data_IF_831194956774
#
_entry.id   IF_831194956774
#
_cell.length_a   1.000
_cell.length_b   1.000
_cell.length_c   1.000
_cell.angle_alpha   90.00
_cell.angle_beta   90.00
_cell.angle_gamma   90.00
#
_symmetry.space_group_name_H-M   'P 1'
#
loop_
_entity.id
_entity.type
_entity.pdbx_description
1 polymer ?
#
# COMPACT_ATOMS: atom_id res chain seq x y z
N UNK A 1 -21.67 16.10 -60.46
CA UNK A 1 -21.99 14.83 -61.37
C UNK A 1 -22.74 13.83 -60.65
N UNK A 2 -23.81 13.70 -60.64
CA UNK A 2 -24.79 12.85 -61.29
C UNK A 2 -24.07 11.27 -61.59
N UNK A 3 -24.87 10.15 -61.23
CA UNK A 3 -25.95 9.54 -60.46
C UNK A 3 -26.19 7.90 -61.05
N UNK A 4 -26.34 7.39 -60.32
CA UNK A 4 -26.78 5.63 -60.61
C UNK A 4 -27.07 5.35 -62.05
N UNK A 5 -26.67 4.21 -62.01
CA UNK A 5 -27.00 2.92 -62.92
C UNK A 5 -26.96 1.68 -62.26
N UNK A 6 -27.56 0.93 -61.59
CA UNK A 6 -28.76 -0.47 -62.06
C UNK A 6 -28.08 -1.43 -62.60
N UNK A 7 -28.32 -2.45 -63.02
CA UNK A 7 -29.60 -3.20 -62.87
C UNK A 7 -29.63 -4.80 -62.13
N UNK A 8 -30.73 -5.26 -62.07
CA UNK A 8 -30.80 -6.74 -61.65
C UNK A 8 -30.02 -7.81 -62.47
N UNK A 9 -30.22 -9.01 -62.59
CA UNK A 9 -31.29 -9.97 -62.12
C UNK A 9 -30.88 -11.52 -61.77
N UNK A 10 -31.27 -12.52 -61.60
CA UNK A 10 -32.66 -13.62 -61.42
C UNK A 10 -32.75 -14.24 -60.15
N UNK A 11 -34.36 -14.94 -59.79
CA UNK A 11 -34.17 -16.16 -59.14
C UNK A 11 -33.97 -17.20 -60.08
N UNK A 12 -33.16 -18.17 -59.19
CA UNK A 12 -33.76 -20.09 -59.75
C UNK A 12 -33.99 -20.59 -58.85
N UNK A 13 -35.19 -20.99 -57.78
CA UNK A 13 -35.40 -22.07 -57.03
C UNK A 13 -35.25 -23.64 -57.59
N UNK A 14 -34.72 -24.20 -57.11
CA UNK A 14 -34.52 -25.59 -57.71
C UNK A 14 -34.98 -26.57 -56.17
N UNK A 15 -35.56 -27.54 -56.18
CA UNK A 15 -35.55 -28.67 -54.69
C UNK A 15 -35.25 -29.66 -55.47
N UNK A 16 -34.54 -30.38 -54.53
CA UNK A 16 -33.96 -31.99 -54.62
C UNK A 16 -33.89 -31.77 -53.25
N UNK A 17 -34.61 -33.67 -53.38
CA UNK A 17 -34.62 -34.40 -52.02
C UNK A 17 -33.50 -35.43 -52.43
N UNK A 18 -32.71 -35.44 -51.22
CA UNK A 18 -31.70 -37.05 -51.24
C UNK A 18 -31.67 -37.53 -49.41
N UNK A 19 -31.79 -38.72 -49.81
CA UNK A 19 -31.51 -39.75 -48.41
C UNK A 19 -30.56 -39.28 -47.69
N UNK A 20 -30.97 -39.35 -46.07
CA UNK A 20 -30.60 -40.80 -44.87
C UNK A 20 -28.49 -40.80 -45.50
N UNK A 21 -27.58 -40.11 -44.65
CA UNK A 21 -26.19 -40.97 -44.27
C UNK A 21 -26.47 -40.56 -42.36
N UNK A 22 -26.84 -41.39 -41.54
CA UNK A 22 -26.81 -41.29 -40.44
C UNK A 22 -25.20 -41.67 -39.41
N UNK A 23 -24.33 -40.82 -39.77
CA UNK A 23 -23.25 -40.75 -39.18
C UNK A 23 -23.38 -40.81 -37.69
N UNK A 24 -23.68 -41.27 -36.84
CA UNK A 24 -23.58 -41.66 -35.25
C UNK A 24 -21.95 -41.43 -34.81
N UNK A 25 -21.20 -40.43 -35.36
CA UNK A 25 -20.09 -40.05 -35.00
C UNK A 25 -20.15 -39.95 -33.41
N UNK A 26 -18.89 -41.10 -32.84
CA UNK A 26 -19.07 -40.81 -31.11
C UNK A 26 -18.47 -38.94 -30.88
N UNK A 27 -19.78 -38.77 -30.08
CA UNK A 27 -19.00 -37.52 -29.64
C UNK A 27 -18.13 -37.95 -28.79
N UNK A 28 -16.68 -38.07 -28.86
CA UNK A 28 -15.90 -37.55 -27.62
C UNK A 28 -15.80 -36.54 -26.72
N UNK A 29 -16.82 -36.78 -26.03
CA UNK A 29 -16.94 -35.73 -24.80
C UNK A 29 -15.20 -35.35 -24.25
N UNK A 30 -15.32 -34.16 -24.53
CA UNK A 30 -14.45 -33.88 -24.04
C UNK A 30 -13.95 -33.80 -22.74
N UNK A 31 -12.75 -34.07 -21.78
CA UNK A 31 -12.97 -34.29 -20.58
C UNK A 31 -13.15 -33.05 -19.94
N UNK A 32 -14.08 -32.64 -19.62
CA UNK A 32 -14.80 -31.31 -18.37
C UNK A 32 -13.11 -30.63 -18.03
N UNK A 33 -13.03 -29.79 -18.15
CA UNK A 33 -11.85 -29.59 -17.49
C UNK A 33 -12.17 -29.28 -15.74
N UNK A 34 -11.40 -29.17 -14.70
CA UNK A 34 -12.16 -29.88 -13.75
C UNK A 34 -12.15 -28.07 -13.24
N UNK A 35 -13.56 -27.45 -12.67
CA UNK A 35 -14.26 -26.15 -12.44
C UNK A 35 -12.25 -26.37 -10.77
N UNK A 36 -11.60 -26.55 -10.92
CA UNK A 36 -11.36 -26.01 -9.79
C UNK A 36 -10.83 -24.62 -9.69
N UNK A 37 -11.75 -24.09 -8.76
CA UNK A 37 -12.07 -22.98 -7.92
C UNK A 37 -10.47 -22.87 -7.56
N UNK A 38 -9.34 -22.33 -8.35
CA UNK A 38 -8.61 -21.73 -7.89
C UNK A 38 -8.04 -21.18 -7.32
N UNK A 39 -8.38 -20.37 -6.02
CA UNK A 39 -8.91 -19.64 -5.50
C UNK A 39 -7.43 -18.53 -5.66
N UNK A 40 -7.98 -17.36 -6.25
CA UNK A 40 -6.54 -17.13 -7.06
C UNK A 40 -5.86 -16.53 -5.90
N UNK A 41 -4.56 -16.80 -5.28
CA UNK A 41 -3.72 -15.91 -4.31
C UNK A 41 -4.03 -14.75 -4.35
N UNK A 42 -4.33 -13.92 -2.92
CA UNK A 42 -5.23 -12.95 -2.73
C UNK A 42 -3.83 -11.64 -2.88
N UNK A 43 -4.08 -10.79 -4.01
CA UNK A 43 -3.12 -9.90 -4.20
C UNK A 43 -1.85 -9.60 -3.21
N UNK A 44 -0.57 -9.50 -3.07
CA UNK A 44 0.28 -8.83 -2.32
C UNK A 44 1.58 -8.28 -2.52
N UNK A 45 1.97 -7.09 -1.84
CA UNK A 45 2.42 -6.18 -2.11
C UNK A 45 4.00 -6.66 -1.23
N UNK A 46 5.48 -6.59 -1.94
CA UNK A 46 6.43 -6.54 -1.32
C UNK A 46 6.76 -5.21 -1.04
N UNK A 47 6.53 -4.58 0.21
CA UNK A 47 6.75 -3.08 0.62
C UNK A 47 8.47 -3.41 1.44
N UNK A 48 9.67 -2.33 0.46
CA UNK A 48 10.89 -2.65 1.16
C UNK A 48 10.82 -1.28 1.40
N UNK A 49 11.10 -0.78 2.69
CA UNK A 49 11.74 0.60 3.30
C UNK A 49 12.97 0.64 2.88
N UNK A 50 14.57 1.76 2.49
CA UNK A 50 15.50 1.91 2.74
C UNK A 50 15.78 2.85 4.05
N UNK A 51 16.43 2.20 4.66
CA UNK A 51 17.06 3.73 6.27
C UNK A 51 18.38 3.34 6.28
N UNK A 52 18.95 4.52 5.18
CA UNK A 52 20.79 4.52 5.45
C UNK A 52 21.31 4.64 6.70
N UNK A 53 20.87 5.54 7.60
CA UNK A 53 21.29 5.61 9.11
C UNK A 53 20.86 5.17 10.20
N UNK A 54 19.98 4.20 10.48
CA UNK A 54 19.51 3.31 11.15
C UNK A 54 19.66 1.75 10.94
N UNK A 55 20.69 1.26 10.76
CA UNK A 55 20.89 -0.28 10.93
C UNK A 55 20.89 -0.59 11.93
N UNK A 56 19.74 -1.58 12.27
CA UNK A 56 19.29 -2.41 13.74
C UNK A 56 18.06 -1.55 14.04
N UNK A 57 17.32 -0.79 13.38
CA UNK A 57 16.08 -0.03 13.24
C UNK A 57 15.21 -1.45 13.44
N UNK A 58 14.09 -1.27 14.42
CA UNK A 58 12.91 -2.15 14.45
C UNK A 58 12.00 -1.37 13.60
N UNK A 59 11.22 -1.82 12.95
CA UNK A 59 9.81 -1.83 12.30
C UNK A 59 8.55 -2.36 11.87
N UNK A 60 7.69 -2.04 12.61
CA UNK A 60 6.62 -2.89 12.43
C UNK A 60 5.32 -1.65 11.41
N UNK A 61 4.65 -2.75 10.94
CA UNK A 61 3.65 -2.15 10.10
C UNK A 61 2.40 -2.32 10.53
N UNK A 62 1.45 -1.54 10.75
CA UNK A 62 0.20 -1.25 11.58
C UNK A 62 -0.73 -0.83 10.30
N UNK A 63 -1.87 -1.36 10.44
CA UNK A 63 -2.82 -0.61 9.41
C UNK A 63 -4.29 -1.46 10.33
N UNK A 64 -4.58 0.41 10.37
CA UNK A 64 -6.24 0.64 11.19
C UNK A 64 -6.97 1.78 10.30
N UNK A 65 -7.63 1.08 9.25
CA UNK A 65 -8.66 2.31 8.24
C UNK A 65 -9.81 1.83 9.05
N UNK A 66 -10.50 3.33 9.31
CA UNK A 66 -12.04 3.24 9.82
C UNK A 66 -12.73 3.80 8.14
N UNK A 67 -13.97 3.23 8.01
CA UNK A 67 -14.78 3.89 7.14
C UNK A 67 -15.95 4.52 7.64
N UNK A 68 -16.64 5.42 7.47
CA UNK A 68 -17.80 6.13 7.53
C UNK A 68 -18.98 4.97 8.40
N UNK A 69 -19.11 4.27 8.02
CA UNK A 69 -20.06 3.32 8.01
C UNK A 69 -19.37 2.23 9.32
N UNK A 70 -18.27 1.85 9.48
CA UNK A 70 -17.53 0.62 10.39
C UNK A 70 -17.58 1.39 11.42
N UNK A 71 -18.94 0.23 12.55
CA UNK A 71 -18.84 0.65 14.37
C UNK A 71 -17.53 0.30 14.73
N UNK A 72 -16.66 -0.55 14.17
CA UNK A 72 -15.07 -1.10 14.88
C UNK A 72 -14.48 -1.07 13.80
N UNK A 73 -13.18 -0.59 14.16
CA UNK A 73 -11.88 -0.85 13.25
C UNK A 73 -11.26 -1.66 13.44
N UNK A 74 -11.19 -2.11 12.10
CA UNK A 74 -9.87 -3.64 12.11
C UNK A 74 -8.60 -3.40 12.16
N UNK A 75 -7.59 -3.16 13.15
CA UNK A 75 -6.50 -3.43 13.36
C UNK A 75 -5.74 -4.30 12.99
N UNK A 76 -5.07 -4.52 12.23
CA UNK A 76 -4.01 -5.39 11.68
C UNK A 76 -2.31 -4.95 11.91
N UNK A 77 -1.68 -5.57 12.14
CA UNK A 77 -0.19 -5.61 12.80
C UNK A 77 0.36 -6.98 11.96
N UNK A 78 1.70 -6.42 11.31
CA UNK A 78 2.80 -7.45 10.89
C UNK A 78 3.56 -7.58 12.53
N UNK A 79 4.65 -8.63 12.06
CA UNK A 79 5.51 -8.94 12.94
C UNK A 79 6.54 -7.93 12.62
N UNK A 80 7.27 -7.21 13.56
CA UNK A 80 8.56 -6.53 14.29
C UNK A 80 9.76 -7.41 13.33
N UNK A 81 10.69 -6.33 12.48
CA UNK A 81 11.34 -6.64 11.43
C UNK A 81 12.76 -5.83 11.37
N UNK A 82 13.52 -6.33 12.00
CA UNK A 82 15.21 -5.54 11.99
C UNK A 82 15.56 -4.70 10.74
N UNK A 83 16.28 -3.72 10.41
CA UNK A 83 16.92 -2.96 9.51
C UNK A 83 18.26 -4.04 9.39
N UNK A 84 18.41 -4.44 8.20
CA UNK A 84 19.92 -5.65 7.49
C UNK A 84 20.28 -4.71 5.91
N UNK A 85 21.27 -4.11 6.78
CA UNK A 85 21.90 -3.37 5.03
C UNK A 85 21.47 -2.30 4.69
N UNK A 86 20.57 -1.78 5.53
CA UNK A 86 20.20 -0.33 5.61
C UNK A 86 18.90 -1.04 4.70
N UNK A 87 18.27 -1.87 4.73
CA UNK A 87 16.73 -2.04 3.97
C UNK A 87 16.22 -2.96 5.47
N UNK A 88 14.77 -2.86 4.82
CA UNK A 88 13.77 -3.84 5.61
C UNK A 88 12.63 -4.32 4.45
N UNK A 89 12.55 -5.20 4.44
CA UNK A 89 11.17 -5.65 3.48
C UNK A 89 9.87 -6.61 3.97
N UNK A 90 8.78 -6.11 3.85
CA UNK A 90 7.45 -7.00 3.95
C UNK A 90 6.71 -7.21 2.80
N UNK A 91 6.23 -8.90 2.87
CA UNK A 91 5.58 -9.49 2.09
C UNK A 91 4.33 -9.17 2.46
N UNK A 92 3.74 -8.43 2.13
CA UNK A 92 1.88 -8.14 2.77
C UNK A 92 0.95 -8.01 2.07
N UNK A 93 -0.37 -8.72 2.39
CA UNK A 93 -1.54 -8.53 1.36
C UNK A 93 -1.78 -7.01 1.11
N UNK A 94 -1.91 -7.09 -0.32
CA UNK A 94 -1.61 -5.57 -0.71
C UNK A 94 -2.45 -4.67 -0.35
N UNK A 95 -3.84 -5.53 -0.20
CA UNK A 95 -5.08 -4.78 1.05
C UNK A 95 -4.54 -4.12 2.34
N UNK A 96 -3.93 -4.17 2.75
CA UNK A 96 -3.52 -3.54 4.19
C UNK A 96 -2.28 -2.85 4.10
N UNK A 97 -1.71 -1.80 3.35
CA UNK A 97 -1.06 -0.58 2.42
C UNK A 97 -2.49 0.79 2.30
N UNK A 98 -3.58 0.26 2.03
CA UNK A 98 -4.44 1.41 2.56
C UNK A 98 -5.14 1.60 4.09
N UNK A 99 -4.03 2.73 4.32
CA UNK A 99 -4.08 3.05 5.75
C UNK A 99 -3.30 2.60 6.95
N UNK A 100 -2.44 2.56 6.07
CA UNK A 100 -0.86 2.00 6.98
C UNK A 100 -0.47 3.36 7.05
N UNK A 101 0.18 2.89 9.10
CA UNK A 101 0.77 3.63 9.34
C UNK A 101 2.51 2.38 9.66
N UNK A 102 3.44 3.04 9.52
CA UNK A 102 4.75 2.48 10.40
C UNK A 102 5.11 3.11 11.31
N UNK A 103 5.76 1.95 12.49
CA UNK A 103 6.38 2.70 13.22
C UNK A 103 7.48 2.31 13.35
N UNK A 104 8.79 2.49 14.07
CA UNK A 104 10.06 2.65 14.51
C UNK A 104 10.90 2.50 15.60
N UNK A 105 11.49 1.80 16.22
CA UNK A 105 11.75 1.73 17.35
C UNK A 105 13.80 1.75 17.32
N UNK A 106 14.42 2.93 17.01
CA UNK A 106 15.93 2.52 16.76
C UNK A 106 17.29 2.34 18.00
N UNK A 107 17.73 1.82 17.94
CA UNK A 107 18.39 1.31 18.96
C UNK A 107 19.52 2.17 19.59
N UNK A 108 19.40 3.68 19.62
CA UNK A 108 19.52 4.30 20.40
C UNK A 108 18.21 4.98 20.88
N UNK A 109 16.85 4.50 21.19
CA UNK A 109 15.99 5.18 22.08
C UNK A 109 16.06 4.69 23.35
N UNK A 110 16.10 6.35 24.01
CA UNK A 110 15.64 5.41 25.67
C UNK A 110 14.05 5.52 26.11
N UNK A 111 14.02 6.15 27.26
CA UNK A 111 12.29 5.77 27.55
C UNK A 111 12.10 7.02 27.45
N UNK A 112 11.55 7.18 25.89
CA UNK A 112 10.36 8.02 25.25
C UNK A 112 9.09 7.84 25.64
N UNK A 113 8.29 7.11 26.30
CA UNK A 113 7.53 6.51 26.60
C UNK A 113 5.97 6.35 25.59
N UNK A 114 6.37 6.28 24.03
CA UNK A 114 6.11 6.28 23.14
C UNK A 114 6.75 6.00 21.92
N UNK A 115 6.21 5.29 20.90
CA UNK A 115 6.50 4.69 19.30
C UNK A 115 6.86 5.59 18.59
N UNK A 116 8.23 5.69 17.88
CA UNK A 116 8.12 6.68 16.70
C UNK A 116 7.47 6.35 15.68
N UNK A 117 6.81 6.88 15.09
CA UNK A 117 5.91 6.69 14.11
C UNK A 117 5.82 7.30 12.94
N UNK A 118 6.41 6.48 11.61
CA UNK A 118 6.38 7.36 10.30
C UNK A 118 5.89 8.45 9.75
N UNK A 119 6.06 9.85 9.64
CA UNK A 119 4.96 10.82 8.92
C UNK A 119 5.63 10.63 7.10
N UNK A 120 4.24 10.28 6.78
CA UNK A 120 4.22 10.19 5.34
C UNK A 120 4.00 11.65 4.43
N UNK A 121 3.40 12.80 5.02
CA UNK A 121 3.25 13.56 4.89
C UNK A 121 3.50 14.77 5.95
N UNK A 122 3.94 15.68 5.68
CA UNK A 122 3.79 17.17 7.06
C UNK A 122 2.94 17.61 6.24
N UNK A 123 2.39 18.86 7.63
CA UNK A 123 1.36 19.58 6.82
C UNK A 123 1.98 20.74 6.14
N UNK A 124 1.03 21.04 5.03
CA UNK A 124 1.84 22.60 3.98
C UNK A 124 2.36 21.57 2.96
N UNK A 125 2.88 20.19 2.85
CA UNK A 125 3.20 20.28 1.53
C UNK A 125 2.28 19.29 0.69
N UNK A 126 2.91 18.89 -0.56
CA UNK A 126 1.98 18.33 -1.33
C UNK A 126 2.73 16.81 -1.41
N UNK A 127 1.76 16.09 -2.55
CA UNK A 127 2.34 14.53 -2.67
C UNK A 127 3.68 15.03 -4.07
N UNK A 128 4.85 14.37 -3.92
CA UNK A 128 6.13 14.31 -4.46
C UNK A 128 6.91 16.11 -3.93
N UNK A 129 6.49 16.31 -3.10
CA UNK A 129 7.47 17.69 -2.43
C UNK A 129 8.50 16.89 -1.86
N UNK A 130 9.58 17.47 -1.57
CA UNK A 130 10.95 16.79 -1.01
C UNK A 130 11.00 17.04 0.49
N UNK A 131 11.65 16.87 1.48
CA UNK A 131 11.83 17.47 2.86
C UNK A 131 13.21 16.67 3.16
N UNK A 132 13.79 17.64 3.68
CA UNK A 132 14.85 17.43 4.30
C UNK A 132 15.00 16.89 6.05
N UNK A 133 15.85 16.67 6.66
CA UNK A 133 15.68 16.43 7.97
C UNK A 133 15.31 18.19 8.96
N UNK A 134 16.04 19.16 8.34
CA UNK A 134 15.86 20.28 9.14
C UNK A 134 14.76 20.60 8.68
N UNK A 135 14.06 20.39 7.54
CA UNK A 135 12.55 21.52 7.34
C UNK A 135 11.52 20.19 7.86
N UNK A 136 11.68 18.96 8.27
CA UNK A 136 11.28 18.08 9.13
C UNK A 136 10.69 18.29 10.88
N UNK A 137 12.28 18.88 11.39
CA UNK A 137 11.96 19.31 12.63
C UNK A 137 11.75 20.71 12.92
N UNK A 138 11.65 21.39 12.30
CA UNK A 138 9.89 22.56 11.76
C UNK A 138 8.54 22.33 11.66
N UNK A 139 8.27 21.47 12.04
CA UNK A 139 7.17 21.05 11.45
C UNK A 139 6.01 20.84 12.73
N UNK A 140 4.94 21.30 12.48
CA UNK A 140 3.74 20.81 13.85
C UNK A 140 2.46 19.94 13.75
N UNK A 141 2.22 19.64 12.01
CA UNK A 141 1.54 18.81 12.25
C UNK A 141 2.29 17.75 11.08
N UNK A 142 1.80 16.30 11.24
CA UNK A 142 1.68 15.37 10.01
C UNK A 142 0.98 14.45 10.20
N UNK A 143 0.96 13.63 9.30
CA UNK A 143 0.11 11.88 9.15
C UNK A 143 0.96 10.94 8.92
N UNK A 144 0.79 10.00 10.26
CA UNK A 144 0.99 8.59 10.27
C UNK A 144 0.61 7.83 8.72
N UNK A 145 -0.82 8.05 8.14
CA UNK A 145 -1.58 7.46 7.38
C UNK A 145 -1.38 7.47 6.12
N UNK A 146 -0.67 6.17 5.67
CA UNK A 146 -0.41 6.22 4.28
C UNK A 146 -1.73 6.18 3.34
N UNK A 147 -2.08 6.25 1.90
CA UNK A 147 -3.03 6.01 1.47
C UNK A 147 -2.68 4.36 0.27
N UNK A 148 -1.61 4.52 0.50
CA UNK A 148 -1.30 2.62 0.07
C UNK A 148 -0.96 2.69 -1.47
N UNK A 149 -0.74 1.47 -1.95
CA UNK A 149 -0.60 0.89 -3.59
C UNK A 149 -1.06 0.05 -4.01
N UNK A 150 -1.30 -0.13 -5.53
CA UNK A 150 -2.10 -1.31 -6.18
C UNK A 150 -0.60 -1.84 -6.91
N UNK A 151 0.51 -1.68 -6.47
CA UNK A 151 1.69 -2.58 -7.19
C UNK A 151 1.79 -3.63 -6.02
N UNK A 152 2.98 -4.78 -6.98
CA UNK A 152 3.33 -5.84 -6.30
C UNK A 152 4.64 -5.53 -5.95
N UNK A 153 5.34 -4.51 -6.07
CA UNK A 153 6.37 -3.76 -5.28
C UNK A 153 6.61 -2.62 -4.89
N UNK A 154 7.24 -2.05 -4.25
CA UNK A 154 7.28 -0.52 -3.81
C UNK A 154 8.43 -0.38 -2.96
N UNK A 155 9.21 0.82 -3.23
CA UNK A 155 10.52 0.92 -1.84
C UNK A 155 10.22 2.22 -1.95
N UNK A 156 10.61 2.45 -0.51
CA UNK A 156 9.77 3.90 0.09
C UNK A 156 11.54 4.14 0.95
N UNK A 157 12.12 5.25 0.42
CA UNK A 157 12.82 6.09 1.19
C UNK A 157 12.43 6.60 2.18
N UNK A 158 13.15 5.72 3.71
CA UNK A 158 13.10 5.89 5.47
C UNK A 158 13.59 6.97 5.77
N UNK A 159 14.30 8.14 5.84
CA UNK A 159 15.09 8.80 6.94
C UNK A 159 14.62 8.46 8.57
N UNK A 160 15.60 8.12 9.36
CA UNK A 160 15.47 7.86 10.20
C UNK A 160 16.55 8.15 11.05
N UNK A 161 15.85 9.22 11.99
CA UNK A 161 17.55 9.93 12.55
C UNK A 161 17.73 10.65 13.91
N UNK A 162 18.40 10.51 15.15
CA UNK A 162 18.59 10.50 16.25
C UNK A 162 18.34 12.68 16.52
N UNK A 163 17.40 12.45 17.00
CA UNK A 163 16.43 13.35 18.12
C UNK A 163 16.56 13.48 19.73
N UNK A 164 16.52 14.90 20.30
CA UNK A 164 16.65 14.78 21.31
C UNK A 164 14.83 15.18 21.82
N UNK A 165 14.28 14.66 22.93
CA UNK A 165 13.18 14.42 23.16
C UNK A 165 12.43 14.41 24.49
N UNK A 166 11.82 15.07 24.87
CA UNK A 166 11.21 14.86 26.32
C UNK A 166 10.70 13.09 26.61
N UNK A 167 10.78 12.42 27.39
CA UNK A 167 10.99 11.46 27.75
C UNK A 167 10.10 11.10 28.92
N UNK A 168 9.97 9.92 29.26
CA UNK A 168 9.15 9.91 30.78
C UNK A 168 9.35 10.59 31.73
N UNK A 169 10.81 10.47 32.02
CA UNK A 169 11.69 11.26 33.68
C UNK A 169 12.84 12.73 32.96
N UNK A 170 12.88 12.28 31.85
CA UNK A 170 14.13 13.37 31.85
C UNK A 170 14.29 13.61 30.21
N UNK A 171 14.76 14.32 29.35
CA UNK A 171 15.00 14.52 27.80
C UNK A 171 16.28 13.05 27.62
N UNK A 172 16.05 12.55 26.89
CA UNK A 172 16.11 11.06 25.83
C UNK A 172 16.70 11.14 24.43
N UNK A 173 17.42 10.32 23.82
CA UNK A 173 17.26 10.48 22.60
C UNK A 173 16.50 9.63 22.32
N UNK A 174 15.82 9.73 21.07
CA UNK A 174 14.50 9.74 20.44
C UNK A 174 14.72 9.47 19.26
N UNK A 175 13.77 9.45 18.68
CA UNK A 175 14.08 9.24 16.62
C UNK A 175 12.80 10.20 15.96
N UNK A 176 13.46 10.82 14.59
CA UNK A 176 12.59 11.79 13.99
C UNK A 176 12.65 10.49 12.61
N UNK A 177 11.16 10.00 12.64
CA UNK A 177 11.14 9.00 11.26
C UNK A 177 10.14 9.45 10.07
N UNK A 178 10.67 9.45 8.84
CA UNK A 178 9.92 10.26 7.65
C UNK A 178 10.59 9.81 6.27
N UNK A 179 9.24 10.33 5.41
CA UNK A 179 9.17 9.74 4.43
C UNK A 179 10.52 11.27 3.60
N UNK A 180 11.18 10.71 2.71
CA UNK A 180 11.91 12.24 2.24
C UNK A 180 11.30 13.17 1.13
N UNK A 181 10.01 12.12 0.37
CA UNK A 181 9.56 12.80 -0.82
C UNK A 181 8.06 11.96 -0.23
N UNK A 182 7.52 13.28 -0.09
CA UNK A 182 6.21 13.22 0.35
C UNK A 182 5.15 12.47 -0.33
N UNK A 183 4.39 11.11 -0.07
CA UNK A 183 3.72 10.28 -0.50
C UNK A 183 2.28 10.95 0.19
N UNK A 184 0.98 10.26 -0.80
CA UNK A 184 -0.02 10.44 -0.72
C UNK A 184 -0.47 9.28 0.82
N UNK A 185 -1.73 10.02 1.11
CA UNK A 185 -1.86 9.82 2.80
C UNK A 185 -3.36 10.08 2.78
N UNK A 186 -3.96 9.68 4.42
CA UNK A 186 -4.95 9.66 4.90
C UNK A 186 -4.86 10.39 6.07
N UNK A 187 -5.95 11.05 6.43
CA UNK A 187 -6.50 11.89 7.88
C UNK A 187 -6.57 11.02 8.58
N UNK A 188 -5.81 11.27 10.16
CA UNK A 188 -5.73 12.58 10.58
C UNK A 188 -4.77 13.44 10.28
N UNK A 189 -4.48 14.52 10.16
CA UNK A 189 -2.76 15.39 10.65
C UNK A 189 -3.04 15.50 11.85
N UNK A 190 -1.98 14.81 13.01
CA UNK A 190 -1.76 14.93 14.06
C UNK A 190 -0.79 16.07 14.56
N UNK A 191 -0.50 16.58 15.48
CA UNK A 191 0.67 17.22 15.94
C UNK A 191 2.05 16.72 16.36
N UNK A 192 2.43 17.38 15.87
CA UNK A 192 4.20 16.68 16.00
C UNK A 192 5.26 17.72 16.84
N UNK A 193 6.02 17.17 17.69
CA UNK A 193 6.83 17.99 18.83
C UNK A 193 8.33 17.93 17.84
N UNK A 194 8.44 19.60 17.22
CA UNK A 194 9.87 19.26 16.38
C UNK A 194 10.17 18.32 15.50
N UNK A 195 9.32 17.94 14.59
CA UNK A 195 8.81 17.25 13.23
C UNK A 195 8.53 15.32 13.71
N UNK A 196 8.73 15.13 15.22
CA UNK A 196 8.70 13.74 15.83
C UNK A 196 7.02 13.77 15.96
N UNK A 197 6.80 12.10 15.67
CA UNK A 197 5.08 11.97 15.24
C UNK A 197 5.11 10.73 16.08
N UNK A 198 5.31 11.10 18.05
CA UNK A 198 5.06 9.71 18.56
C UNK A 198 3.50 9.36 18.88
N UNK A 199 3.41 7.70 18.69
CA UNK A 199 2.35 7.25 18.96
C UNK A 199 2.34 5.97 20.56
N UNK A 200 1.12 6.27 21.66
CA UNK A 200 1.17 5.36 22.57
C UNK A 200 0.12 4.26 22.12
N UNK A 201 -0.53 4.63 21.20
CA UNK A 201 -1.82 3.61 20.67
C UNK A 201 -1.85 3.63 18.87
N UNK A 202 -2.22 3.08 18.41
CA UNK A 202 -2.99 2.57 16.92
C UNK A 202 -3.25 4.26 16.21
N UNK A 203 -2.64 4.26 14.92
CA UNK A 203 -3.34 5.25 14.53
C UNK A 203 -4.57 5.42 13.26
N UNK A 204 -5.33 5.40 13.78
CA UNK A 204 -6.79 5.52 12.88
C UNK A 204 -6.37 6.44 11.70
N UNK A 205 -6.92 5.48 10.59
CA UNK A 205 -6.25 6.09 8.94
C UNK A 205 -8.17 6.37 8.97
N UNK A 206 -8.71 7.51 7.95
CA UNK A 206 -9.84 7.26 7.44
C UNK A 206 -9.38 7.21 6.06
#
# INVERSE_FOLDING_TARGET
MTVRTTVRTTVRTAAGAALLAALAAPSAAAPAAPDGDVRAAAPRTALTFTVEDCEGCEVQLVNARSTLDADVVHVWESRTKEVEDGRVTFTIPTRRTWGMSATVVAPWEGHTGYLTTVAWRYNGQHVGDAITFEEAVTKRKASACWEGVRSRRVTVPLVVEKVRVAGVHEEVDGSIAFVPTTLSWLPPMREVWDGVLGSQDVNICR
#
